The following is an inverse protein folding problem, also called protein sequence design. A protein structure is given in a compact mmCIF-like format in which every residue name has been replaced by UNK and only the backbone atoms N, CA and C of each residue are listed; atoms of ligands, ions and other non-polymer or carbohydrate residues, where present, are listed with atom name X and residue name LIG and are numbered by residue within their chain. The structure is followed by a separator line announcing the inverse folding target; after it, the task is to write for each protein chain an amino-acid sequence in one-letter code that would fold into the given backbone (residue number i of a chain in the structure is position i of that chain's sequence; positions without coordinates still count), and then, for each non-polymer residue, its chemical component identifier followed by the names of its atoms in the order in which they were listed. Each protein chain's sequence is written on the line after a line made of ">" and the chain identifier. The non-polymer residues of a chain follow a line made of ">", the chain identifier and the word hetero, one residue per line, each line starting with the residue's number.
data_IF_748499046597
#
_entry.id   IF_748499046597
#
_cell.length_a   1.000
_cell.length_b   1.000
_cell.length_c   1.000
_cell.angle_alpha   90.00
_cell.angle_beta   90.00
_cell.angle_gamma   90.00
#
_symmetry.space_group_name_H-M   'P 1'
#
loop_
_entity.id
_entity.type
_entity.pdbx_description
1 polymer ?
#
# COMPACT_ATOMS: atom_id res chain seq x y z
N UNK A 1 -1.36 -9.08 -12.29
CA UNK A 1 -1.11 -7.61 -11.41
C UNK A 1 -2.03 -6.97 -11.41
N UNK A 2 -2.89 -6.21 -10.76
CA UNK A 2 -3.93 -5.34 -10.55
C UNK A 2 -3.04 -4.20 -10.93
N UNK A 3 -3.93 -2.76 -11.23
CA UNK A 3 -3.47 -1.51 -11.38
C UNK A 3 -4.85 -0.35 -10.80
N UNK A 4 -4.55 0.04 -9.57
CA UNK A 4 -5.72 0.59 -8.77
C UNK A 4 -5.38 2.23 -9.13
N UNK A 5 -6.43 3.27 -9.10
CA UNK A 5 -5.93 4.81 -8.72
C UNK A 5 -6.32 5.07 -7.50
N UNK A 6 -5.37 5.87 -6.66
CA UNK A 6 -5.67 6.22 -5.54
C UNK A 6 -5.53 7.93 -5.83
N UNK A 7 -6.45 8.91 -4.80
CA UNK A 7 -6.24 10.15 -5.21
C UNK A 7 -6.50 11.02 -3.70
N UNK A 8 -4.95 10.91 -3.25
CA UNK A 8 -4.59 11.09 -2.08
C UNK A 8 -4.25 12.63 -1.97
N UNK A 9 -4.68 13.83 -1.29
CA UNK A 9 -4.33 14.98 -1.53
C UNK A 9 -4.45 15.79 -2.70
N UNK A 10 -5.59 15.18 -3.48
CA UNK A 10 -5.26 15.91 -5.16
C UNK A 10 -4.19 15.56 -5.82
N UNK A 11 -3.57 14.86 -5.23
CA UNK A 11 -2.63 13.59 -5.91
C UNK A 11 -3.15 12.21 -6.96
N UNK A 12 -3.16 12.53 -7.98
CA UNK A 12 -3.70 11.03 -8.87
C UNK A 12 -2.58 9.68 -8.33
N UNK A 13 -2.53 8.84 -8.31
CA UNK A 13 -1.34 7.94 -7.89
C UNK A 13 -1.48 6.82 -8.34
N UNK A 14 -0.70 6.16 -9.05
CA UNK A 14 -0.86 4.78 -9.38
C UNK A 14 -0.28 3.41 -8.33
N UNK A 15 -1.13 3.03 -7.43
CA UNK A 15 -1.27 1.39 -6.74
C UNK A 15 -1.03 0.44 -7.30
N UNK A 16 -0.06 -0.07 -7.83
CA UNK A 16 0.58 -1.35 -8.30
C UNK A 16 0.42 -2.30 -7.16
N UNK A 17 -0.36 -3.48 -7.70
CA UNK A 17 -1.24 -4.60 -6.56
C UNK A 17 -0.78 -5.92 -7.23
N UNK A 18 -0.04 -7.08 -6.81
CA UNK A 18 0.39 -8.40 -7.15
C UNK A 18 0.17 -9.03 -5.85
N UNK A 19 -0.67 -10.52 -6.18
CA UNK A 19 -0.48 -11.56 -5.03
C UNK A 19 0.36 -12.96 -5.85
N UNK A 20 1.16 -13.13 -5.67
CA UNK A 20 1.84 -14.79 -5.70
C UNK A 20 1.85 -15.88 -5.19
N UNK A 21 0.11 -16.26 -5.31
CA UNK A 21 -0.16 -17.62 -4.39
C UNK A 21 0.95 -18.77 -3.85
N UNK A 22 1.80 -19.08 -5.30
CA UNK A 22 3.03 -20.08 -5.07
C UNK A 22 4.22 -19.38 -4.36
N UNK A 23 4.23 -18.34 -4.09
CA UNK A 23 5.44 -17.72 -3.05
C UNK A 23 4.55 -17.26 -1.41
N UNK A 24 3.58 -17.52 -2.06
CA UNK A 24 2.84 -16.56 -0.42
C UNK A 24 3.10 -15.08 0.53
N UNK A 25 3.17 -13.92 -1.06
CA UNK A 25 3.37 -13.12 -0.78
C UNK A 25 2.90 -11.88 -2.08
N UNK A 26 2.55 -11.25 -1.09
CA UNK A 26 1.98 -9.78 -1.92
C UNK A 26 2.51 -8.97 -2.25
N UNK A 27 2.32 -8.00 -3.10
CA UNK A 27 3.73 -6.96 -3.67
C UNK A 27 2.44 -5.61 -3.96
N UNK A 28 3.01 -4.82 -3.37
CA UNK A 28 2.29 -3.03 -3.34
C UNK A 28 3.65 -2.16 -3.79
N UNK A 29 3.35 -1.19 -5.01
CA UNK A 29 4.11 -0.40 -5.22
C UNK A 29 3.55 0.78 -6.01
N UNK A 30 4.02 1.87 -5.40
CA UNK A 30 3.65 3.41 -5.69
C UNK A 30 5.18 3.93 -6.63
N UNK A 31 4.88 3.74 -8.03
CA UNK A 31 6.25 4.91 -8.64
C UNK A 31 5.82 6.19 -8.41
N UNK A 32 4.86 6.73 -8.48
CA UNK A 32 5.29 8.39 -8.32
C UNK A 32 5.84 8.89 -6.87
N UNK A 33 5.92 7.93 -6.37
CA UNK A 33 6.62 8.30 -4.71
C UNK A 33 8.36 7.29 -4.48
N UNK A 34 8.21 6.42 -6.07
CA UNK A 34 9.44 5.59 -5.79
C UNK A 34 9.56 4.32 -4.72
N UNK A 35 8.31 4.48 -4.48
CA UNK A 35 8.46 2.73 -3.69
C UNK A 35 7.76 1.72 -3.96
N UNK A 36 8.36 0.71 -3.24
CA UNK A 36 7.66 -0.72 -3.11
C UNK A 36 7.75 -1.67 -1.96
N UNK A 37 7.18 -2.67 -1.47
CA UNK A 37 7.23 -3.42 -0.21
C UNK A 37 6.83 -4.75 -0.94
N UNK A 38 7.36 -5.77 -0.43
CA UNK A 38 6.51 -6.99 -0.49
C UNK A 38 6.29 -7.95 0.63
N UNK A 39 5.07 -8.34 1.11
CA UNK A 39 4.83 -8.25 2.45
C UNK A 39 4.17 -9.69 2.33
N UNK A 40 3.92 -10.67 3.11
CA UNK A 40 3.19 -12.11 3.13
C UNK A 40 1.75 -11.71 3.14
N UNK A 41 0.76 -12.63 2.07
CA UNK A 41 -0.19 -12.59 2.21
C UNK A 41 -1.19 -13.21 3.06
N UNK A 42 -0.36 -13.46 4.55
CA UNK A 42 -1.32 -13.87 5.35
C UNK A 42 -1.56 -12.79 6.31
N UNK A 43 -0.80 -11.43 6.33
CA UNK A 43 -1.25 -10.58 7.10
C UNK A 43 -2.41 -9.80 7.39
N UNK A 44 -2.84 -9.68 8.44
CA UNK A 44 -4.27 -9.20 8.66
C UNK A 44 -4.15 -7.46 8.02
N UNK A 45 -5.63 -7.13 7.81
CA UNK A 45 -5.43 -5.62 7.13
C UNK A 45 -4.84 -4.32 7.86
N UNK A 46 -5.07 -5.06 9.44
CA UNK A 46 -4.06 -4.10 10.69
C UNK A 46 -2.81 -3.95 10.62
N UNK A 47 -2.16 -5.56 10.64
CA UNK A 47 -0.79 -5.74 10.01
C UNK A 47 -0.33 -5.23 8.78
N UNK A 48 -1.03 -5.12 7.92
CA UNK A 48 -0.47 -4.31 6.43
C UNK A 48 -0.67 -2.87 6.67
N UNK A 49 -1.72 -2.07 7.63
CA UNK A 49 -1.44 -1.12 7.90
C UNK A 49 -0.33 -0.30 8.59
N UNK A 50 -0.15 -1.06 9.72
CA UNK A 50 0.97 -0.85 10.61
C UNK A 50 1.96 -0.93 9.88
N UNK A 51 2.45 -1.58 8.82
CA UNK A 51 3.72 -1.72 8.24
C UNK A 51 3.80 -1.10 7.14
N UNK A 52 3.15 -0.66 6.57
CA UNK A 52 2.44 0.98 5.86
C UNK A 52 2.79 2.19 6.22
N UNK A 53 2.03 2.69 7.34
CA UNK A 53 2.06 3.68 7.71
C UNK A 53 4.20 3.65 8.34
N UNK A 54 4.44 2.87 9.07
CA UNK A 54 5.98 2.73 9.65
C UNK A 54 6.71 3.21 8.32
N UNK A 55 6.83 2.23 7.20
CA UNK A 55 7.42 2.64 6.29
C UNK A 55 7.13 4.61 5.33
N UNK A 56 5.71 4.79 5.70
CA UNK A 56 5.35 6.11 4.92
C UNK A 56 6.15 6.78 5.85
N UNK A 57 6.00 7.23 6.92
CA UNK A 57 6.68 8.36 8.01
C UNK A 57 7.90 8.27 7.72
N UNK A 58 9.10 7.89 7.21
CA UNK A 58 9.90 8.09 6.48
C UNK A 58 9.97 9.05 5.37
N UNK A 59 8.41 9.66 4.61
CA UNK A 59 8.49 10.08 3.53
C UNK A 59 8.08 11.47 3.93
N UNK A 60 6.55 11.16 4.70
CA UNK A 60 5.82 11.91 5.22
C UNK A 60 5.04 12.15 6.36
N UNK A 61 4.39 12.86 7.01
CA UNK A 61 3.82 13.57 7.87
C UNK A 61 3.38 12.00 8.96
N UNK A 62 2.91 11.82 10.26
CA UNK A 62 2.50 11.08 10.77
C UNK A 62 0.80 10.60 10.19
N UNK A 63 0.15 11.57 10.01
CA UNK A 63 -1.46 12.20 10.10
C UNK A 63 -1.49 11.64 7.94
N UNK A 64 -0.18 12.36 7.49
CA UNK A 64 -0.41 11.76 5.84
C UNK A 64 0.05 10.53 5.56
N UNK A 65 0.83 9.73 6.21
CA UNK A 65 0.93 8.37 6.35
C UNK A 65 0.10 7.26 6.77
N UNK A 66 -0.42 8.03 8.20
CA UNK A 66 -2.02 7.01 8.48
C UNK A 66 -2.77 7.11 7.27
N UNK A 67 -3.26 8.15 6.75
CA UNK A 67 -4.35 8.27 5.94
C UNK A 67 -3.48 7.83 4.77
N UNK A 68 -2.55 7.54 3.74
CA UNK A 68 -2.05 6.93 2.56
C UNK A 68 -2.07 5.36 2.71
N UNK A 69 -1.72 5.12 4.27
CA UNK A 69 -1.59 3.47 4.29
C UNK A 69 -3.01 2.96 4.37
N UNK A 70 -3.86 3.63 5.03
CA UNK A 70 -5.54 3.60 5.27
C UNK A 70 -6.10 3.95 3.71
N UNK A 71 -5.82 4.41 2.94
CA UNK A 71 -6.04 4.67 1.74
C UNK A 71 -5.61 3.22 0.73
N UNK A 72 -4.67 2.97 0.90
CA UNK A 72 -4.04 1.77 0.36
C UNK A 72 -4.83 0.16 0.95
N UNK A 73 -4.62 0.32 2.00
CA UNK A 73 -5.72 -0.68 2.67
C UNK A 73 -7.13 -1.14 2.06
N UNK A 74 -7.88 -0.24 2.43
CA UNK A 74 -8.96 -0.10 1.45
C UNK A 74 -9.02 -0.27 0.08
N UNK A 75 -8.11 -0.05 -0.65
CA UNK A 75 -7.74 -0.13 -2.14
C UNK A 75 -7.47 -2.03 -2.65
N UNK A 76 -6.77 -2.06 -1.48
CA UNK A 76 -6.97 -3.64 -1.76
C UNK A 76 -7.39 -4.62 -1.54
N UNK A 77 -8.14 -3.88 0.01
CA UNK A 77 -9.52 -5.03 0.26
C UNK A 77 -10.81 -5.60 -0.87
N UNK A 78 -10.92 -3.72 -1.95
CA UNK A 78 -12.04 -4.14 -2.14
C UNK A 78 -11.63 -5.38 -4.08
N UNK A 79 -10.96 -6.25 -3.18
CA UNK A 79 -10.46 -7.09 -4.49
C UNK A 79 -11.32 -7.84 -4.84
#
# INVERSE_FOLDING_TARGET
>A
MKIKQLCHNSLRMNVYFYQNVDKEVMMIAIPDIYWSVELPIEMSKDEIHEELLMQFFNFYTENEADALARDICELIATN
#
